data_IF_163924632746
#
_entry.id   IF_163924632746
#
_cell.length_a   1.000
_cell.length_b   1.000
_cell.length_c   1.000
_cell.angle_alpha   90.00
_cell.angle_beta   90.00
_cell.angle_gamma   90.00
#
_symmetry.space_group_name_H-M   'P 1'
#
loop_
_entity.id
_entity.type
_entity.pdbx_description
1 polymer ?
#
# COMPACT_ATOMS: atom_id res chain seq x y z
N UNK A 1 8.06 21.88 -21.90
CA UNK A 1 7.80 20.87 -22.80
C UNK A 1 8.73 19.72 -22.30
N UNK A 2 8.36 18.45 -21.13
CA UNK A 2 7.78 17.50 -21.43
C UNK A 2 8.51 16.54 -20.99
N UNK A 3 9.00 16.00 -20.05
CA UNK A 3 9.15 14.58 -19.92
C UNK A 3 8.03 14.25 -18.45
N UNK A 4 6.64 14.12 -18.79
CA UNK A 4 5.94 13.10 -18.01
C UNK A 4 6.57 11.95 -17.70
N UNK A 5 6.08 11.18 -16.67
CA UNK A 5 6.53 10.51 -15.45
C UNK A 5 6.09 9.45 -16.50
N UNK A 6 6.79 8.56 -17.18
CA UNK A 6 6.11 7.42 -18.05
C UNK A 6 5.89 6.40 -16.79
N UNK A 7 4.43 5.76 -16.16
CA UNK A 7 4.02 4.89 -15.48
C UNK A 7 3.01 4.03 -16.57
N UNK A 8 4.25 3.28 -17.13
CA UNK A 8 3.29 2.13 -18.60
C UNK A 8 4.10 1.23 -18.77
N UNK A 9 3.85 -0.06 -18.33
CA UNK A 9 4.64 -1.26 -18.56
C UNK A 9 5.06 -2.06 -18.02
N UNK A 10 3.86 -3.05 -17.18
CA UNK A 10 3.97 -4.09 -16.38
C UNK A 10 3.70 -5.28 -17.18
N UNK A 11 4.52 -5.65 -16.97
CA UNK A 11 5.09 -7.37 -18.16
C UNK A 11 4.12 -8.57 -17.02
N UNK A 12 3.52 -9.67 -17.55
CA UNK A 12 2.80 -10.49 -16.68
C UNK A 12 3.72 -11.09 -15.34
N UNK A 13 4.99 -10.97 -15.42
CA UNK A 13 5.56 -11.60 -14.30
C UNK A 13 6.06 -10.39 -12.82
N UNK A 14 5.41 -9.32 -13.51
CA UNK A 14 5.91 -8.24 -12.78
C UNK A 14 4.23 -7.45 -11.65
N UNK A 15 3.17 -7.98 -12.38
CA UNK A 15 2.29 -8.43 -11.26
C UNK A 15 2.42 -9.06 -10.25
N UNK A 16 2.67 -10.67 -10.35
CA UNK A 16 2.39 -11.42 -9.51
C UNK A 16 3.33 -10.46 -8.19
N UNK A 17 4.78 -10.17 -8.24
CA UNK A 17 5.56 -9.47 -7.54
C UNK A 17 5.08 -8.83 -6.74
N UNK A 18 3.89 -7.98 -7.00
CA UNK A 18 2.87 -7.42 -6.19
C UNK A 18 2.38 -8.02 -5.12
N UNK A 19 1.96 -9.10 -5.57
CA UNK A 19 1.27 -10.26 -4.43
C UNK A 19 2.35 -10.10 -2.91
N UNK A 20 1.67 -10.15 -1.96
CA UNK A 20 2.26 -10.16 -0.75
C UNK A 20 2.08 -11.58 -0.29
N UNK A 21 3.05 -12.09 1.16
CA UNK A 21 3.06 -13.07 1.82
C UNK A 21 1.64 -13.35 2.48
N UNK A 22 0.97 -12.48 2.59
CA UNK A 22 -0.63 -13.04 3.41
C UNK A 22 -1.18 -12.78 2.30
N UNK A 23 -1.20 -12.85 1.06
CA UNK A 23 -1.78 -12.47 -0.09
C UNK A 23 -2.88 -11.51 -0.07
N UNK A 24 -2.09 -10.34 0.09
CA UNK A 24 -2.85 -9.25 -0.15
C UNK A 24 -2.11 -8.65 -1.71
N UNK A 25 -2.54 -7.69 -1.90
CA UNK A 25 -1.66 -6.80 -3.38
C UNK A 25 -1.21 -5.49 -3.17
N UNK A 26 0.00 -5.04 -3.15
CA UNK A 26 0.53 -3.81 -2.83
C UNK A 26 0.39 -2.57 -3.44
N UNK A 27 -0.15 -3.40 -4.75
CA UNK A 27 -0.90 -1.81 -5.66
C UNK A 27 -2.24 -1.48 -5.03
N UNK A 28 -2.78 -1.90 -4.42
CA UNK A 28 -4.04 -1.42 -3.17
C UNK A 28 -3.41 -0.91 -1.71
N UNK A 29 -2.20 -0.80 -1.74
CA UNK A 29 -2.09 -0.50 -0.10
C UNK A 29 -1.91 1.40 -0.42
N UNK A 30 -2.39 2.29 0.17
CA UNK A 30 -2.61 3.67 0.49
C UNK A 30 -0.90 4.00 0.19
N UNK A 31 -0.28 3.36 1.42
CA UNK A 31 1.32 3.95 1.47
C UNK A 31 2.36 3.21 0.35
N UNK A 32 1.66 3.25 -0.81
CA UNK A 32 2.46 3.01 -2.00
C UNK A 32 1.97 3.17 -3.26
N UNK A 33 0.19 3.42 -3.23
CA UNK A 33 -0.50 4.47 -4.47
C UNK A 33 -1.54 5.30 -3.89
N UNK A 34 -1.66 5.91 -2.64
CA UNK A 34 -1.95 7.21 -2.29
C UNK A 34 -1.69 7.87 -1.83
N UNK A 35 -0.99 7.72 -0.85
CA UNK A 35 -0.04 8.69 0.60
C UNK A 35 1.09 9.30 -0.27
N UNK A 36 1.58 9.00 -1.51
CA UNK A 36 2.59 9.42 -1.88
C UNK A 36 1.79 10.26 -2.68
N UNK A 37 1.06 10.01 -3.72
CA UNK A 37 0.45 10.87 -4.93
C UNK A 37 -0.22 12.28 -3.73
N UNK A 38 -1.14 11.88 -2.69
CA UNK A 38 -1.78 13.23 -2.17
C UNK A 38 -0.42 13.95 -0.63
N UNK A 39 0.62 13.31 -0.56
CA UNK A 39 1.53 14.23 -0.05
C UNK A 39 2.30 15.02 -0.83
N UNK A 40 2.27 14.44 -2.14
CA UNK A 40 3.05 15.49 -3.31
C UNK A 40 1.80 16.70 -3.88
N UNK A 41 0.74 16.23 -3.67
CA UNK A 41 -0.50 17.31 -4.11
C UNK A 41 -0.61 18.31 -2.77
N UNK A 42 -0.51 17.97 -1.87
CA UNK A 42 -0.24 18.75 -0.68
C UNK A 42 0.57 19.53 -0.27
N UNK A 43 1.92 19.14 -1.04
CA UNK A 43 3.64 19.86 -0.61
C UNK A 43 3.56 21.03 -1.86
N UNK A 44 2.90 20.75 -2.76
CA UNK A 44 2.86 21.54 -4.31
C UNK A 44 2.00 22.93 -3.75
N UNK A 45 0.37 22.30 -3.38
CA UNK A 45 -0.20 23.23 -2.73
C UNK A 45 0.10 24.33 -1.88
N UNK A 46 0.92 23.82 -0.43
CA UNK A 46 1.76 24.64 0.28
C UNK A 46 2.52 25.59 -0.54
N UNK A 47 3.36 25.16 -0.89
CA UNK A 47 4.22 26.21 -2.27
C UNK A 47 3.34 27.04 -2.64
N UNK A 48 2.41 26.72 -3.79
CA UNK A 48 2.04 27.54 -4.82
C UNK A 48 1.29 28.81 -3.73
N UNK A 49 0.64 28.57 -2.53
CA UNK A 49 0.20 29.40 -1.88
C UNK A 49 0.94 30.22 -0.76
N UNK A 50 2.37 30.25 -0.89
CA UNK A 50 3.57 30.57 -0.25
C UNK A 50 3.66 30.46 1.30
N UNK A 51 3.06 29.35 1.58
CA UNK A 51 3.81 29.00 3.11
C UNK A 51 5.25 28.39 3.38
N UNK A 52 5.58 28.36 1.84
CA UNK A 52 7.73 28.49 2.00
C UNK A 52 7.89 29.87 2.66
N UNK A 53 6.93 31.08 2.48
CA UNK A 53 7.28 32.36 2.84
C UNK A 53 6.98 32.89 4.05
N UNK A 54 5.76 32.06 4.37
CA UNK A 54 5.31 32.92 6.03
C UNK A 54 3.77 31.93 6.23
N UNK A 55 3.38 31.85 7.43
CA UNK A 55 1.86 30.96 7.78
C UNK A 55 0.89 31.78 8.81
N UNK A 56 0.93 33.36 7.76
CA UNK A 56 0.62 34.56 9.39
C UNK A 56 -0.49 33.98 9.83
N UNK A 57 -1.92 33.01 9.32
CA UNK A 57 -3.29 33.02 9.86
C UNK A 57 -3.37 31.86 10.76
N UNK A 58 -2.55 31.15 10.54
CA UNK A 58 -2.05 29.72 11.68
C UNK A 58 -1.41 29.57 12.83
N UNK A 59 -2.20 30.09 13.86
CA UNK A 59 -0.71 30.48 15.14
C UNK A 59 -0.33 28.63 15.29
N UNK A 60 0.69 29.01 15.61
CA UNK A 60 1.69 27.97 15.94
C UNK A 60 2.58 26.95 14.79
N UNK A 61 1.51 27.32 13.74
CA UNK A 61 2.36 26.20 12.55
C UNK A 61 3.98 26.49 12.30
N UNK A 62 4.47 27.53 12.62
CA UNK A 62 5.53 27.82 12.39
C UNK A 62 6.77 26.84 13.45
N UNK A 63 6.16 26.40 14.44
CA UNK A 63 7.00 25.51 15.37
C UNK A 63 7.01 24.47 14.88
N UNK A 64 5.90 23.87 13.90
CA UNK A 64 5.91 22.20 13.16
C UNK A 64 6.62 22.23 11.76
N UNK A 65 6.06 23.31 11.06
CA UNK A 65 6.04 23.59 9.59
C UNK A 65 7.18 22.72 9.02
N UNK A 66 8.04 22.94 9.67
CA UNK A 66 9.82 22.57 8.83
C UNK A 66 9.41 20.65 9.15
N UNK A 67 9.28 20.27 9.90
CA UNK A 67 9.20 18.86 10.26
C UNK A 67 7.95 18.22 9.48
N UNK A 68 6.83 19.27 9.12
CA UNK A 68 5.66 18.65 8.50
C UNK A 68 6.41 18.86 7.32
N UNK A 69 7.22 19.89 6.68
CA UNK A 69 7.35 19.40 5.25
C UNK A 69 8.26 18.38 4.90
N UNK A 70 9.09 18.28 5.82
CA UNK A 70 10.02 17.01 5.90
C UNK A 70 9.34 15.55 5.57
N UNK A 71 8.30 15.77 6.47
CA UNK A 71 7.65 14.79 6.65
C UNK A 71 6.62 14.45 5.39
N UNK A 72 6.03 15.26 4.75
CA UNK A 72 5.48 15.53 3.58
C UNK A 72 6.29 15.27 2.05
N UNK A 73 7.85 15.15 2.25
CA UNK A 73 8.60 14.99 1.27
C UNK A 73 9.04 13.70 1.15
N UNK A 74 9.49 12.90 2.38
CA UNK A 74 9.42 11.42 2.47
C UNK A 74 8.17 11.29 2.04
N UNK A 75 7.12 10.94 2.59
CA UNK A 75 6.00 10.56 1.89
C UNK A 75 5.61 10.43 0.64
N UNK A 76 5.86 11.76 -0.22
CA UNK A 76 6.15 11.62 -1.49
C UNK A 76 6.97 11.27 -2.68
N UNK A 77 7.82 11.23 -1.58
CA UNK A 77 9.61 10.85 -2.89
C UNK A 77 9.76 9.48 -2.49
N UNK A 78 9.67 8.52 -1.42
CA UNK A 78 9.92 7.17 -1.00
C UNK A 78 8.36 6.37 -0.65
N UNK A 79 7.69 5.84 -1.54
CA UNK A 79 6.42 5.26 -1.14
C UNK A 79 7.48 3.79 -0.91
N UNK A 80 6.57 2.91 -0.35
CA UNK A 80 6.74 1.87 0.32
C UNK A 80 7.01 1.21 -1.07
N UNK A 81 8.28 0.06 -0.73
CA UNK A 81 8.90 -0.87 -1.73
C UNK A 81 8.46 -2.11 -2.26
N UNK A 82 6.74 -2.29 -1.46
CA UNK A 82 6.73 -3.87 -1.29
C UNK A 82 7.03 -4.66 -0.28
N UNK A 83 5.97 -5.51 -0.38
CA UNK A 83 6.18 -6.36 0.80
C UNK A 83 7.09 -7.25 0.68
N UNK A 84 7.40 -8.11 -0.34
CA UNK A 84 8.21 -8.79 -0.58
C UNK A 84 9.98 -8.45 -1.37
N UNK A 85 9.72 -6.75 -1.51
CA UNK A 85 10.62 -5.80 -1.72
C UNK A 85 11.79 -5.75 -0.26
N UNK A 86 10.96 -5.97 0.75
CA UNK A 86 11.35 -5.38 2.06
C UNK A 86 10.41 -3.90 2.85
N UNK A 87 9.68 -4.07 2.31
CA UNK A 87 8.57 -3.30 2.96
C UNK A 87 7.44 -3.71 3.36
N UNK A 88 6.45 -2.55 4.34
CA UNK A 88 6.03 -2.84 5.44
C UNK A 88 6.38 -3.79 6.66
N UNK A 89 5.56 -4.34 7.81
CA UNK A 89 6.41 -4.63 9.11
C UNK A 89 7.38 -5.80 8.80
N UNK A 90 8.50 -5.60 9.25
CA UNK A 90 9.62 -6.71 8.83
C UNK A 90 9.27 -8.06 10.31
N UNK A 91 8.43 -7.37 11.02
CA UNK A 91 8.01 -8.47 11.82
C UNK A 91 6.82 -9.38 12.41
N UNK A 92 5.99 -9.33 10.59
CA UNK A 92 4.73 -9.47 10.60
C UNK A 92 4.34 -11.18 10.80
N UNK A 93 4.16 -11.81 11.25
CA UNK A 93 4.42 -13.14 11.75
C UNK A 93 3.96 -14.18 10.39
N UNK A 94 2.68 -13.68 9.12
CA UNK A 94 2.23 -14.50 8.15
C UNK A 94 3.45 -14.46 7.25
N UNK A 95 4.25 -13.92 7.55
CA UNK A 95 5.71 -13.19 6.57
C UNK A 95 6.65 -14.30 7.19
N UNK A 96 6.95 -14.43 7.87
CA UNK A 96 7.98 -15.65 8.24
C UNK A 96 7.46 -16.88 8.15
N UNK A 97 5.90 -17.08 8.54
CA UNK A 97 5.34 -18.05 8.43
C UNK A 97 5.58 -18.56 7.02
N UNK A 98 5.54 -17.86 6.01
CA UNK A 98 5.20 -18.16 4.33
C UNK A 98 6.53 -18.32 3.25
N UNK A 99 7.59 -17.96 4.33
CA UNK A 99 8.69 -18.22 3.92
C UNK A 99 9.42 -19.44 4.41
N UNK A 100 8.98 -19.55 5.88
CA UNK A 100 9.55 -21.49 6.57
C UNK A 100 8.85 -21.96 5.69
N UNK A 101 7.30 -22.28 5.28
CA UNK A 101 6.80 -23.10 4.34
C UNK A 101 6.84 -22.84 3.11
N UNK A 102 8.09 -22.04 2.58
CA UNK A 102 8.15 -21.72 1.27
C UNK A 102 6.97 -21.65 0.36
N UNK A 103 5.80 -21.23 0.71
CA UNK A 103 4.75 -20.98 -0.01
C UNK A 103 4.43 -19.81 -0.29
N UNK A 104 4.19 -19.77 -1.70
CA UNK A 104 4.28 -18.05 -2.55
C UNK A 104 3.32 -16.75 -1.22
N UNK A 105 2.43 -17.25 -1.56
CA UNK A 105 1.11 -16.77 -0.72
C UNK A 105 0.74 -17.43 0.12
N UNK A 106 0.02 -16.87 1.44
CA UNK A 106 -0.67 -17.45 2.64
C UNK A 106 -1.96 -18.30 1.66
N UNK A 107 -2.59 -17.46 1.10
CA UNK A 107 -3.98 -18.60 0.51
C UNK A 107 -3.30 -19.76 -0.25
N UNK A 108 -2.30 -19.86 -1.02
CA UNK A 108 -1.75 -21.11 -1.37
C UNK A 108 -1.23 -22.39 -0.38
N UNK A 109 -1.58 -21.71 1.05
CA UNK A 109 -1.03 -23.00 2.12
C UNK A 109 -1.90 -24.40 2.20
N UNK A 110 -1.36 -24.81 2.51
CA UNK A 110 -2.43 -26.11 2.68
C UNK A 110 -2.99 -26.08 3.85
N UNK A 111 -2.49 -25.29 4.77
CA UNK A 111 -3.19 -25.26 6.14
C UNK A 111 -3.94 -24.07 5.76
N UNK A 112 -4.32 -23.66 4.95
CA UNK A 112 -5.05 -22.18 4.94
C UNK A 112 -6.62 -22.82 4.91
N UNK A 113 -7.28 -21.51 5.87
CA UNK A 113 -7.11 -20.78 6.16
C UNK A 113 -6.61 -21.38 7.48
N UNK A 114 -5.91 -20.41 8.36
CA UNK A 114 -5.45 -20.64 9.71
C UNK A 114 -5.15 -19.78 10.59
N UNK A 115 -5.27 -20.13 12.04
CA UNK A 115 -5.46 -18.71 13.18
C UNK A 115 -4.56 -17.58 12.96
N UNK A 116 -3.44 -17.90 12.49
CA UNK A 116 -2.64 -16.45 11.96
C UNK A 116 -3.08 -15.61 11.39
N UNK A 117 -4.35 -15.66 11.14
CA UNK A 117 -5.08 -14.39 9.84
C UNK A 117 -5.62 -13.62 10.99
N UNK A 118 -6.09 -14.23 11.97
CA UNK A 118 -6.58 -13.01 12.71
C UNK A 118 -5.90 -11.63 13.26
N UNK A 119 -4.79 -11.54 12.71
CA UNK A 119 -3.66 -9.97 12.98
C UNK A 119 -4.32 -9.40 11.62
N UNK A 120 -5.21 -10.01 10.64
CA UNK A 120 -5.76 -9.56 9.39
C UNK A 120 -7.05 -9.08 9.75
N UNK A 121 -7.69 -9.26 10.79
CA UNK A 121 -9.10 -9.29 10.79
C UNK A 121 -9.88 -7.87 10.11
N UNK A 122 -8.98 -6.42 10.56
CA UNK A 122 -9.35 -5.35 10.19
C UNK A 122 -8.91 -4.79 8.60
N UNK A 123 -8.31 -6.13 7.44
CA UNK A 123 -8.33 -6.06 6.34
C UNK A 123 -9.97 -6.84 5.93
N UNK A 124 -11.05 -6.41 5.90
CA UNK A 124 -11.95 -7.42 5.66
C UNK A 124 -12.44 -8.31 4.32
N UNK A 125 -11.52 -7.44 2.94
CA UNK A 125 -11.39 -8.40 1.76
C UNK A 125 -10.60 -9.26 1.93
N UNK A 126 -9.47 -9.83 2.77
CA UNK A 126 -8.49 -10.79 2.87
C UNK A 126 -9.11 -12.01 2.75
N UNK A 127 -10.39 -12.52 3.55
CA UNK A 127 -10.88 -13.55 3.70
C UNK A 127 -11.43 -14.07 2.15
N UNK A 128 -12.04 -13.16 1.28
CA UNK A 128 -12.96 -13.11 0.80
C UNK A 128 -11.99 -13.29 -0.94
N UNK A 129 -10.92 -12.54 -0.77
CA UNK A 129 -9.43 -12.56 -1.99
C UNK A 129 -8.89 -13.61 -1.98
N UNK A 130 -8.90 -14.43 -0.16
CA UNK A 130 -8.20 -16.01 -0.18
C UNK A 130 -8.91 -17.19 -0.68
N UNK A 131 -10.42 -16.92 -0.90
CA UNK A 131 -11.07 -17.78 -1.14
C UNK A 131 -11.16 -17.44 -2.50
N UNK A 132 -11.24 -16.71 -3.11
CA UNK A 132 -11.18 -15.84 -4.45
C UNK A 132 -9.83 -16.58 -5.26
N UNK A 133 -8.88 -16.75 -4.70
CA UNK A 133 -7.71 -17.21 -4.96
C UNK A 133 -7.33 -19.02 -4.72
N UNK A 134 -8.30 -19.25 -4.09
CA UNK A 134 -8.78 -21.19 -4.48
C UNK A 134 -9.33 -21.33 -5.76
N UNK A 135 -10.63 -20.25 -6.04
CA UNK A 135 -11.67 -20.53 -7.19
C UNK A 135 -10.75 -20.50 -7.99
N UNK A 136 -10.40 -19.29 -8.71
CA UNK A 136 -9.87 -18.67 -9.88
C UNK A 136 -8.24 -18.78 -10.19
N UNK A 137 -7.54 -19.14 -9.34
CA UNK A 137 -6.08 -19.03 -9.04
C UNK A 137 -5.62 -18.20 -9.03
N UNK A 138 -4.01 -17.25 -8.84
CA UNK A 138 -3.54 -16.77 -8.07
C UNK A 138 -3.59 -15.49 -8.97
N UNK A 139 -3.46 -16.09 -10.32
CA UNK A 139 -2.95 -15.14 -11.60
C UNK A 139 -3.69 -14.27 -12.13
N UNK A 140 -5.26 -15.01 -12.56
CA UNK A 140 -6.45 -14.11 -12.46
C UNK A 140 -6.76 -13.12 -11.63
N UNK A 141 -6.55 -13.24 -9.99
CA UNK A 141 -6.93 -12.65 -9.10
C UNK A 141 -5.74 -11.62 -9.25
N UNK A 142 -4.50 -11.56 -9.21
CA UNK A 142 -3.62 -10.86 -9.75
C UNK A 142 -4.27 -9.57 -10.92
N UNK A 143 -5.05 -10.29 -12.00
CA UNK A 143 -5.65 -9.56 -12.71
C UNK A 143 -6.73 -8.41 -12.51
N UNK A 144 -7.73 -9.27 -11.74
CA UNK A 144 -8.81 -8.54 -11.02
C UNK A 144 -8.05 -7.33 -9.91
N UNK A 145 -6.90 -7.49 -9.27
CA UNK A 145 -6.25 -6.42 -8.51
C UNK A 145 -5.76 -5.29 -9.31
N UNK A 146 -4.76 -5.74 -10.38
CA UNK A 146 -4.90 -4.50 -11.25
C UNK A 146 -6.00 -3.49 -11.57
N UNK A 147 -7.02 -4.38 -11.81
CA UNK A 147 -8.47 -3.71 -12.57
C UNK A 147 -9.08 -2.47 -11.50
N UNK A 148 -9.13 -3.57 -9.77
CA UNK A 148 -9.38 -2.42 -9.02
C UNK A 148 -8.86 -1.35 -8.39
N UNK A 149 -7.13 -1.60 -8.89
CA UNK A 149 -6.15 -0.46 -8.28
C UNK A 149 -6.31 1.08 -9.49
N UNK A 150 -6.62 0.36 -10.80
CA UNK A 150 -7.05 1.72 -12.28
C UNK A 150 -8.28 2.35 -11.48
N UNK A 151 -9.03 2.18 -10.71
CA UNK A 151 -9.97 2.74 -10.43
C UNK A 151 -9.91 3.37 -8.90
N UNK A 152 -8.93 3.30 -8.30
CA UNK A 152 -8.16 4.14 -6.98
C UNK A 152 -8.61 3.77 -6.01
N UNK A 153 -9.06 2.38 -6.06
CA UNK A 153 -9.48 2.08 -4.66
C UNK A 153 -8.27 1.35 -3.86
N UNK A 154 -7.92 1.34 -2.45
CA UNK A 154 -7.14 0.96 -1.88
C UNK A 154 -7.57 0.02 -0.49
N UNK A 155 -7.47 -0.76 -0.36
CA UNK A 155 -7.34 -1.26 0.89
C UNK A 155 -8.05 -0.19 2.41
N UNK A 156 -7.70 1.10 2.17
CA UNK A 156 -7.65 2.57 3.49
C UNK A 156 -9.42 2.05 3.43
N UNK A 157 -9.82 2.11 1.89
CA UNK A 157 -11.08 3.17 1.60
C UNK A 157 -12.55 1.55 2.79
N UNK A 158 -11.93 0.69 2.92
CA UNK A 158 -13.22 -0.52 3.48
C UNK A 158 -12.08 -0.90 5.07
N UNK A 159 -11.20 -0.69 5.48
CA UNK A 159 -10.09 -0.77 6.49
C UNK A 159 -10.91 -0.23 7.77
N UNK A 160 -11.10 -1.27 8.72
CA UNK A 160 -11.88 -0.99 10.24
C UNK A 160 -10.92 -0.66 11.05
N UNK A 161 -10.44 0.93 11.55
CA UNK A 161 -9.39 0.44 12.48
C UNK A 161 -10.38 0.29 13.56
N UNK A 162 -9.54 -0.26 14.79
CA UNK A 162 -9.69 -0.54 15.86
C UNK A 162 -10.31 0.43 16.91
N UNK A 163 -11.51 1.12 17.19
CA UNK A 163 -11.51 2.02 18.21
C UNK A 163 -10.31 1.98 19.35
N UNK A 164 -9.25 3.05 18.80
CA UNK A 164 -8.13 3.06 20.45
C UNK A 164 -9.31 3.53 21.37
#
# INVERSE_FOLDING_TARGET
>A
MSKGQQWGGFDLMDKLEEVTHCGMYCSLCAGRRRIPEQAYQLRETLRQEGYDRGYYDIPGLETVFNAFGEGLNLLANQPCPGCCAGGGNPGFAIRACALERRVYACPLCAEYPCARLAILKNYPLRAADGQRIHVIGINQWADEQEERAKCGFTYADIFWPEET
#
